data_IF_660272242759
#
_entry.id   IF_660272242759
#
_cell.length_a   1.000
_cell.length_b   1.000
_cell.length_c   1.000
_cell.angle_alpha   90.00
_cell.angle_beta   90.00
_cell.angle_gamma   90.00
#
_symmetry.space_group_name_H-M   'P 1'
#
loop_
_entity.id
_entity.type
_entity.pdbx_description
1 polymer ?
#
# COMPACT_ATOMS: atom_id res chain seq x y z
N UNK A 1 -29.94 -16.88 -51.67
CA UNK A 1 -30.28 -16.96 -50.15
C UNK A 1 -29.58 -18.27 -49.76
N UNK A 2 -28.99 -19.46 -50.29
CA UNK A 2 -28.45 -20.01 -49.37
C UNK A 2 -26.59 -20.06 -48.58
N UNK A 3 -26.15 -19.11 -49.49
CA UNK A 3 -24.55 -19.04 -48.72
C UNK A 3 -25.06 -17.71 -47.58
N UNK A 4 -25.86 -16.58 -47.60
CA UNK A 4 -26.36 -16.06 -46.38
C UNK A 4 -26.52 -16.55 -45.21
N UNK A 5 -27.30 -17.44 -45.42
CA UNK A 5 -28.17 -18.58 -43.94
C UNK A 5 -27.24 -19.32 -43.33
N UNK A 6 -26.11 -20.11 -44.46
CA UNK A 6 -24.59 -20.96 -44.23
C UNK A 6 -24.06 -20.25 -43.23
N UNK A 7 -23.58 -18.65 -43.57
CA UNK A 7 -22.92 -17.61 -42.57
C UNK A 7 -23.96 -17.13 -41.14
N UNK A 8 -25.13 -17.13 -41.61
CA UNK A 8 -25.80 -16.75 -40.35
C UNK A 8 -25.69 -18.04 -39.19
N UNK A 9 -25.99 -19.60 -39.99
CA UNK A 9 -26.30 -20.41 -38.89
C UNK A 9 -24.47 -20.89 -38.50
N UNK A 10 -23.78 -20.89 -39.02
CA UNK A 10 -22.16 -20.62 -38.62
C UNK A 10 -21.98 -19.59 -37.63
N UNK A 11 -22.46 -18.24 -37.85
CA UNK A 11 -21.82 -17.42 -36.88
C UNK A 11 -23.19 -17.69 -35.10
N UNK A 12 -23.97 -17.91 -35.52
CA UNK A 12 -24.92 -18.45 -34.38
C UNK A 12 -24.29 -19.71 -33.65
N UNK A 13 -23.90 -20.68 -33.88
CA UNK A 13 -22.78 -21.97 -33.79
C UNK A 13 -22.00 -21.10 -32.76
N UNK A 14 -20.88 -20.58 -33.06
CA UNK A 14 -19.64 -19.56 -32.74
C UNK A 14 -20.03 -18.89 -31.39
N UNK A 15 -21.56 -17.95 -31.35
CA UNK A 15 -21.60 -17.64 -30.22
C UNK A 15 -22.12 -18.43 -29.19
N UNK A 16 -22.69 -19.70 -29.45
CA UNK A 16 -23.34 -20.60 -28.84
C UNK A 16 -22.20 -21.74 -28.34
N UNK A 17 -20.90 -21.66 -29.00
CA UNK A 17 -19.75 -22.24 -28.01
C UNK A 17 -19.30 -21.31 -27.25
N UNK A 18 -18.84 -20.02 -27.44
CA UNK A 18 -18.50 -18.85 -26.59
C UNK A 18 -19.09 -18.77 -25.55
N UNK A 19 -20.35 -18.97 -25.55
CA UNK A 19 -21.92 -18.69 -24.68
C UNK A 19 -21.33 -20.01 -23.90
N UNK A 20 -21.46 -21.12 -23.97
CA UNK A 20 -20.80 -22.23 -23.36
C UNK A 20 -19.80 -22.60 -22.81
N UNK A 21 -18.55 -21.71 -23.50
CA UNK A 21 -17.39 -22.08 -23.04
C UNK A 21 -17.33 -20.99 -21.74
N UNK A 22 -17.88 -19.51 -22.13
CA UNK A 22 -17.73 -19.15 -20.85
C UNK A 22 -18.94 -19.12 -19.76
N UNK A 23 -19.33 -20.11 -19.59
CA UNK A 23 -20.27 -20.74 -19.08
C UNK A 23 -19.46 -21.52 -17.69
N UNK A 24 -18.40 -22.37 -18.25
CA UNK A 24 -17.47 -23.09 -17.61
C UNK A 24 -16.02 -22.22 -17.32
N UNK A 25 -16.00 -20.83 -17.25
CA UNK A 25 -14.85 -20.21 -16.70
C UNK A 25 -15.52 -19.79 -15.17
N UNK A 26 -14.89 -19.71 -14.13
CA UNK A 26 -14.74 -19.27 -12.92
C UNK A 26 -16.13 -18.14 -12.90
N UNK A 27 -17.21 -17.71 -12.12
CA UNK A 27 -17.90 -16.50 -11.95
C UNK A 27 -16.96 -15.64 -10.78
N UNK A 28 -16.32 -15.97 -9.75
CA UNK A 28 -15.57 -15.26 -9.26
C UNK A 28 -13.84 -15.27 -9.49
N UNK A 29 -13.63 -13.83 -9.46
CA UNK A 29 -12.05 -13.98 -9.92
C UNK A 29 -11.45 -12.99 -8.91
N UNK A 30 -10.44 -13.43 -8.02
CA UNK A 30 -9.65 -12.43 -6.97
C UNK A 30 -8.06 -12.17 -7.47
N UNK A 31 -7.98 -11.61 -8.04
CA UNK A 31 -6.52 -10.95 -7.69
C UNK A 31 -5.74 -9.93 -6.95
N UNK A 32 -4.85 -10.87 -6.11
CA UNK A 32 -3.72 -10.20 -5.33
C UNK A 32 -2.47 -10.10 -5.65
N UNK A 33 -1.58 -8.93 -4.83
CA UNK A 33 -0.62 -8.28 -5.09
C UNK A 33 -0.18 -8.12 -3.85
N UNK A 34 1.51 -7.97 -3.61
CA UNK A 34 1.65 -7.62 -2.29
C UNK A 34 3.45 -6.93 -2.32
N UNK A 35 3.58 -6.15 -1.59
CA UNK A 35 4.78 -5.86 -1.38
C UNK A 35 5.35 -5.42 0.29
N UNK A 36 6.52 -5.30 0.38
CA UNK A 36 7.19 -5.00 1.71
C UNK A 36 7.84 -4.03 1.72
N UNK A 37 6.94 -3.11 2.71
CA UNK A 37 7.77 -1.65 3.06
C UNK A 37 8.23 -1.67 4.13
N UNK A 38 9.27 -0.95 4.42
CA UNK A 38 9.99 -0.92 5.49
C UNK A 38 9.56 0.88 6.33
N UNK A 39 8.46 0.44 6.96
CA UNK A 39 7.49 1.12 7.86
C UNK A 39 6.93 -0.21 8.78
N UNK A 40 6.62 0.56 10.12
CA UNK A 40 5.29 0.26 11.06
C UNK A 40 4.21 -0.21 10.28
N UNK A 41 3.46 -0.77 10.51
CA UNK A 41 1.59 -0.66 10.17
C UNK A 41 1.10 0.66 10.10
N UNK A 42 1.25 1.03 11.46
CA UNK A 42 0.89 2.26 11.43
C UNK A 42 0.83 3.24 10.98
N UNK A 43 1.98 3.28 9.83
CA UNK A 43 2.79 4.63 9.16
C UNK A 43 1.97 4.24 7.93
N UNK A 44 2.16 2.79 7.24
CA UNK A 44 1.47 2.14 6.14
C UNK A 44 0.23 2.50 5.90
N UNK A 45 -0.34 1.76 7.15
CA UNK A 45 -2.11 2.17 7.17
C UNK A 45 -2.63 3.50 6.94
N UNK A 46 -1.81 4.46 7.77
CA UNK A 46 -2.63 6.03 7.25
C UNK A 46 -2.71 6.53 5.98
N UNK A 47 -1.59 5.90 4.96
CA UNK A 47 -1.84 6.30 3.61
C UNK A 47 -2.96 5.33 2.95
N UNK A 48 -3.27 3.83 3.22
CA UNK A 48 -4.06 3.05 2.68
C UNK A 48 -5.81 3.60 3.29
N UNK A 49 -5.71 4.00 4.75
CA UNK A 49 -6.86 4.85 5.19
C UNK A 49 -7.21 6.16 4.67
N UNK A 50 -6.75 6.90 4.09
CA UNK A 50 -7.10 8.10 3.84
C UNK A 50 -6.48 8.15 1.81
N UNK A 51 -8.21 8.13 1.63
CA UNK A 51 -8.05 8.73 0.22
C UNK A 51 -7.88 9.46 -0.53
N UNK A 52 -7.72 10.64 0.62
CA UNK A 52 -6.91 12.29 -0.23
C UNK A 52 -5.31 12.10 -0.34
N UNK A 53 -4.73 10.79 -0.05
CA UNK A 53 -3.49 10.61 -0.05
C UNK A 53 -3.19 9.40 -1.27
N UNK A 54 -4.27 8.52 -1.58
CA UNK A 54 -4.36 7.89 -3.08
C UNK A 54 -3.85 8.32 -4.15
N UNK A 55 -4.04 9.66 -4.90
CA UNK A 55 -3.55 10.02 -6.21
C UNK A 55 -1.94 10.37 -5.41
N UNK A 56 -1.46 10.21 -4.81
CA UNK A 56 -0.19 10.55 -4.53
C UNK A 56 1.07 9.27 -5.21
N UNK A 57 0.03 7.91 -4.34
CA UNK A 57 0.57 7.09 -5.21
C UNK A 57 0.41 5.80 -6.29
N UNK A 58 -0.92 6.43 -6.55
CA UNK A 58 -2.05 5.46 -7.56
C UNK A 58 -1.96 5.75 -8.98
N UNK A 59 -1.20 4.48 -9.58
CA UNK A 59 -0.77 4.62 -11.34
C UNK A 59 -1.63 4.89 -12.11
N UNK A 60 -3.13 5.22 -12.00
CA UNK A 60 -3.83 5.77 -12.08
C UNK A 60 -3.19 7.25 -12.30
N UNK A 61 -3.36 8.34 -11.37
CA UNK A 61 -2.95 9.63 -11.09
C UNK A 61 -1.51 9.94 -11.91
N UNK A 62 -0.59 8.99 -12.07
CA UNK A 62 0.49 9.33 -13.01
C UNK A 62 0.55 8.92 -14.37
N UNK A 63 -0.41 8.21 -14.94
CA UNK A 63 -1.26 7.99 -16.38
C UNK A 63 -1.91 9.65 -16.49
N UNK A 64 -3.08 10.17 -15.93
CA UNK A 64 -3.28 11.03 -16.20
C UNK A 64 -3.48 12.24 -15.65
N UNK A 65 -2.12 12.82 -15.06
CA UNK A 65 -1.60 13.94 -14.29
C UNK A 65 -3.15 15.20 -14.64
N UNK A 66 -3.54 15.06 -15.36
CA UNK A 66 -4.90 16.31 -15.32
C UNK A 66 -6.54 15.39 -15.03
N UNK A 67 -6.23 14.17 -14.39
CA UNK A 67 -7.41 13.28 -13.82
C UNK A 67 -7.83 14.20 -12.95
N UNK A 68 -9.04 14.45 -12.95
CA UNK A 68 -10.54 15.49 -12.09
C UNK A 68 -10.79 14.18 -10.93
N UNK A 69 -10.13 14.58 -9.54
CA UNK A 69 -10.74 13.42 -8.78
C UNK A 69 -11.30 14.41 -7.48
N UNK A 70 -12.85 14.19 -7.29
CA UNK A 70 -13.30 14.70 -5.66
C UNK A 70 -13.20 13.53 -5.30
N UNK A 71 -13.28 14.33 -3.87
CA UNK A 71 -13.07 13.36 -1.81
C UNK A 71 -14.92 13.90 -1.62
N UNK A 72 -15.25 12.92 -1.23
CA UNK A 72 -17.02 12.73 -0.51
C UNK A 72 -16.84 11.78 0.56
N UNK A 73 -18.04 12.22 1.60
CA UNK A 73 -17.80 11.29 2.69
C UNK A 73 -17.22 11.61 3.83
N UNK A 74 -16.68 10.74 4.93
CA UNK A 74 -15.56 11.00 5.87
C UNK A 74 -14.11 11.26 5.79
N UNK A 75 -13.48 11.91 6.29
CA UNK A 75 -12.24 12.38 5.76
C UNK A 75 -11.13 11.68 5.47
N UNK A 76 -11.15 10.42 6.50
CA UNK A 76 -10.34 8.99 6.48
C UNK A 76 -11.48 7.57 6.71
N UNK A 77 -10.87 6.59 6.44
CA UNK A 77 -11.62 5.37 7.16
C UNK A 77 -12.91 5.28 6.52
N UNK A 78 -13.94 4.69 7.37
CA UNK A 78 -15.32 3.81 6.83
C UNK A 78 -16.04 5.12 6.33
N UNK A 79 -16.81 5.38 5.17
CA UNK A 79 -17.14 6.05 3.91
C UNK A 79 -16.33 7.47 4.11
N UNK A 80 -15.27 7.10 4.07
CA UNK A 80 -14.54 8.13 2.91
C UNK A 80 -14.51 7.85 1.04
N UNK A 81 -15.11 8.25 0.44
CA UNK A 81 -15.34 8.20 -1.18
C UNK A 81 -14.17 8.47 -1.67
N UNK A 82 -14.33 8.57 -2.83
CA UNK A 82 -13.68 9.10 -4.04
C UNK A 82 -14.04 9.08 -5.35
N UNK A 83 -14.41 10.07 -6.06
CA UNK A 83 -14.63 9.67 -7.28
C UNK A 83 -14.15 10.33 -8.47
N UNK A 84 -13.80 9.61 -9.97
CA UNK A 84 -12.72 10.51 -11.05
C UNK A 84 -13.31 10.52 -12.34
N UNK A 85 -12.75 11.50 -12.73
CA UNK A 85 -13.12 11.23 -14.23
C UNK A 85 -11.75 11.64 -15.02
N UNK A 86 -11.40 11.34 -16.30
CA UNK A 86 -10.52 11.01 -16.90
C UNK A 86 -11.09 10.70 -18.30
N UNK A 87 -10.55 11.85 -19.54
CA UNK A 87 -10.35 11.88 -20.98
C UNK A 87 -9.45 10.84 -21.49
N UNK A 88 -8.51 10.10 -20.49
CA UNK A 88 -7.55 8.99 -21.13
C UNK A 88 -8.41 7.88 -20.72
N UNK A 89 -8.63 6.63 -22.04
CA UNK A 89 -9.38 5.56 -21.83
C UNK A 89 -8.73 4.34 -20.56
N UNK A 90 -7.57 4.40 -20.36
CA UNK A 90 -6.87 3.83 -19.80
C UNK A 90 -7.24 3.94 -18.49
N UNK A 91 -7.76 5.17 -18.41
CA UNK A 91 -7.66 5.66 -16.83
C UNK A 91 -9.28 5.86 -16.51
N UNK A 92 -9.91 6.59 -17.53
CA UNK A 92 -11.55 6.50 -17.42
C UNK A 92 -12.36 6.68 -16.74
N UNK A 93 -13.59 6.69 -16.30
CA UNK A 93 -14.05 7.11 -14.74
C UNK A 93 -14.28 5.61 -13.57
N UNK A 94 -14.64 6.36 -12.12
CA UNK A 94 -15.05 5.21 -11.44
C UNK A 94 -15.33 5.79 -9.90
N UNK A 95 -15.29 4.93 -9.30
CA UNK A 95 -15.19 5.76 -7.98
C UNK A 95 -14.80 4.47 -6.59
N UNK A 96 -14.54 4.82 -5.92
CA UNK A 96 -13.81 3.61 -4.58
C UNK A 96 -14.39 4.12 -3.27
N UNK A 97 -14.93 3.48 -2.67
CA UNK A 97 -15.57 4.30 -1.09
C UNK A 97 -15.26 2.76 -0.19
N UNK A 98 -14.64 3.76 1.05
CA UNK A 98 -13.73 2.71 1.96
C UNK A 98 -15.08 2.04 2.98
N UNK A 99 -15.52 0.78 2.80
CA UNK A 99 -16.80 0.26 3.27
C UNK A 99 -16.61 -0.17 5.10
N UNK A 100 -15.44 -0.79 5.37
CA UNK A 100 -14.97 -1.12 6.66
C UNK A 100 -13.73 -0.91 6.82
N UNK A 101 -12.78 -0.11 8.35
CA UNK A 101 -11.44 -0.18 8.14
C UNK A 101 -10.99 -0.83 9.71
N UNK A 102 -10.20 -1.81 9.40
CA UNK A 102 -9.63 -1.97 10.56
C UNK A 102 -8.20 -1.45 11.38
N UNK A 103 -8.10 -0.55 12.23
CA UNK A 103 -6.94 0.00 12.08
C UNK A 103 -5.44 -1.07 12.40
N UNK A 104 -4.42 -0.23 11.31
CA UNK A 104 -3.53 -1.35 11.10
C UNK A 104 -3.35 -2.59 10.86
N UNK A 105 -4.65 -2.70 10.11
CA UNK A 105 -4.50 -4.48 9.93
C UNK A 105 -5.67 -4.68 8.38
N UNK A 106 -6.45 -4.02 8.02
CA UNK A 106 -7.29 -3.57 7.18
C UNK A 106 -8.08 -2.78 6.51
N UNK A 107 -8.27 -2.60 5.53
CA UNK A 107 -9.55 -1.18 4.58
C UNK A 107 -10.23 -2.39 3.57
N UNK A 108 -11.43 -2.29 3.78
CA UNK A 108 -12.22 -2.68 2.68
C UNK A 108 -13.25 -1.58 1.86
N UNK A 109 -12.74 -2.00 0.41
CA UNK A 109 -13.46 -0.84 -0.18
C UNK A 109 -14.39 -2.13 -1.10
N UNK A 110 -15.34 -1.01 -1.67
CA UNK A 110 -16.24 -1.21 -3.02
C UNK A 110 -15.66 -0.60 -4.17
N UNK A 111 -15.43 -1.16 -5.21
CA UNK A 111 -14.99 -0.27 -6.50
C UNK A 111 -15.77 -0.19 -7.53
N UNK A 112 -16.09 1.18 -8.52
CA UNK A 112 -17.03 0.93 -9.26
C UNK A 112 -15.44 1.72 -10.85
N UNK A 113 -15.38 0.79 -11.75
CA UNK A 113 -14.29 1.02 -12.52
C UNK A 113 -14.76 1.01 -13.78
N UNK A 114 -15.15 2.37 -14.88
CA UNK A 114 -16.20 1.93 -15.90
C UNK A 114 -17.64 1.12 -15.83
N UNK A 115 -18.25 1.31 -14.99
CA UNK A 115 -19.18 0.53 -14.98
C UNK A 115 -18.91 -1.45 -14.25
N UNK A 116 -17.54 -1.50 -14.14
CA UNK A 116 -17.37 -3.09 -13.40
C UNK A 116 -17.29 -2.71 -11.84
N UNK A 117 -18.57 -3.27 -11.46
CA UNK A 117 -18.78 -3.17 -9.79
C UNK A 117 -17.37 -4.52 -9.69
N UNK A 118 -16.85 -4.41 -8.33
CA UNK A 118 -16.10 -4.48 -7.27
C UNK A 118 -15.48 -4.71 -6.00
N UNK A 119 -15.45 -5.32 -5.25
CA UNK A 119 -14.80 -5.24 -4.15
C UNK A 119 -12.85 -4.97 -3.33
N UNK A 120 -12.65 -4.19 -3.44
CA UNK A 120 -10.67 -4.21 -3.31
C UNK A 120 -11.00 -4.12 -1.67
N UNK A 121 -9.23 -4.66 -1.28
CA UNK A 121 -9.07 -4.42 -0.17
C UNK A 121 -7.91 -3.78 0.34
N UNK A 122 -7.06 -3.56 1.36
CA UNK A 122 -5.92 -3.51 1.93
C UNK A 122 -5.61 -4.11 2.72
N UNK A 123 -4.84 -5.12 3.02
CA UNK A 123 -4.36 -5.69 4.19
C UNK A 123 -2.74 -5.36 4.87
N UNK A 124 -2.58 -5.27 5.95
CA UNK A 124 -1.36 -4.93 6.43
C UNK A 124 -1.19 -6.04 7.82
N UNK A 125 0.36 -6.25 7.60
CA UNK A 125 0.91 -7.17 8.72
C UNK A 125 2.11 -7.22 8.45
N UNK A 126 2.70 -7.91 10.01
CA UNK A 126 4.49 -7.48 10.36
C UNK A 126 4.83 -7.97 9.29
N UNK A 127 6.30 -7.86 9.02
CA UNK A 127 7.42 -8.56 8.14
C UNK A 127 8.03 -7.96 8.58
N UNK A 128 9.11 -8.57 9.08
CA UNK A 128 10.63 -8.45 9.87
C UNK A 128 10.22 -7.09 10.40
N UNK A 129 11.72 -5.92 10.23
CA UNK A 129 11.09 -4.78 10.53
C UNK A 129 10.52 -3.79 9.92
N UNK A 130 9.31 -4.38 9.39
CA UNK A 130 8.35 -3.49 8.14
C UNK A 130 7.14 -4.12 7.96
N UNK A 131 6.36 -3.48 7.14
CA UNK A 131 4.94 -3.99 7.18
C UNK A 131 4.70 -5.01 5.53
N UNK A 132 4.01 -5.55 5.53
CA UNK A 132 3.77 -6.58 4.09
C UNK A 132 2.49 -6.14 3.89
N UNK A 133 2.26 -5.27 2.60
CA UNK A 133 1.09 -5.01 2.49
C UNK A 133 0.28 -6.10 1.37
N UNK A 134 -0.83 -6.08 1.24
CA UNK A 134 -1.96 -6.96 0.30
C UNK A 134 -2.72 -6.10 -0.28
N UNK A 135 -2.32 -5.96 -1.65
CA UNK A 135 -3.83 -4.95 -2.72
C UNK A 135 -4.58 -6.23 -3.27
N UNK A 136 -5.74 -6.59 -3.19
CA UNK A 136 -6.58 -7.23 -3.21
C UNK A 136 -7.78 -6.67 -4.18
N UNK A 137 -7.96 -7.52 -5.16
CA UNK A 137 -9.85 -7.08 -5.65
C UNK A 137 -10.16 -8.56 -6.09
N UNK A 138 -11.47 -8.58 -6.22
CA UNK A 138 -12.65 -9.57 -6.33
C UNK A 138 -13.57 -9.02 -6.91
N UNK A 139 -14.57 -9.85 -8.05
CA UNK A 139 -15.19 -9.66 -9.04
C UNK A 139 -15.69 -10.93 -9.09
N UNK A 140 -17.06 -10.55 -9.35
CA UNK A 140 -17.77 -11.23 -9.34
C UNK A 140 -18.64 -11.02 -10.66
N UNK A 141 -18.31 -11.69 -11.55
CA UNK A 141 -18.88 -11.82 -13.18
C UNK A 141 -20.69 -12.29 -13.42
N UNK A 142 -21.10 -13.60 -12.32
CA UNK A 142 -22.05 -13.49 -12.22
C UNK A 142 -22.44 -15.19 -12.99
N UNK A 143 -23.56 -14.75 -14.18
CA UNK A 143 -23.81 -16.00 -14.82
C UNK A 143 -23.79 -15.15 -16.03
N UNK A 144 -23.35 -13.79 -16.14
CA UNK A 144 -23.39 -13.54 -17.58
C UNK A 144 -22.12 -13.91 -18.29
N UNK A 145 -22.28 -14.36 -19.29
CA UNK A 145 -20.94 -15.15 -20.36
C UNK A 145 -19.79 -13.72 -20.85
N UNK A 146 -20.92 -12.36 -21.32
CA UNK A 146 -19.73 -11.33 -21.32
C UNK A 146 -18.81 -10.87 -20.26
N UNK A 147 -19.33 -10.81 -18.81
CA UNK A 147 -18.76 -10.42 -17.81
C UNK A 147 -17.99 -11.55 -17.18
N UNK A 148 -18.20 -12.62 -17.92
CA UNK A 148 -17.08 -14.03 -17.49
C UNK A 148 -15.92 -14.09 -18.24
N UNK A 149 -15.88 -13.51 -19.59
CA UNK A 149 -14.63 -13.29 -20.21
C UNK A 149 -13.50 -12.04 -20.26
N UNK A 150 -14.59 -10.98 -19.77
CA UNK A 150 -13.87 -9.66 -18.53
C UNK A 150 -12.93 -10.44 -18.18
N UNK A 151 -13.97 -11.26 -17.08
CA UNK A 151 -12.75 -11.66 -15.70
C UNK A 151 -12.05 -12.17 -15.92
N UNK A 152 -11.43 -12.73 -17.03
CA UNK A 152 -10.21 -13.68 -17.44
C UNK A 152 -9.34 -13.16 -17.58
N UNK A 153 -9.34 -11.54 -18.28
CA UNK A 153 -8.84 -10.47 -18.74
C UNK A 153 -7.79 -9.69 -17.56
N UNK A 154 -8.51 -9.94 -16.02
CA UNK A 154 -8.68 -8.66 -14.90
C UNK A 154 -7.36 -8.96 -14.55
N UNK A 155 -6.63 -10.28 -14.74
CA UNK A 155 -5.21 -10.23 -13.54
C UNK A 155 -4.18 -9.55 -14.83
N UNK A 156 -4.49 -9.85 -15.96
CA UNK A 156 -3.19 -9.34 -16.88
C UNK A 156 -3.67 -7.73 -16.69
N UNK A 157 -4.28 -7.22 -16.41
CA UNK A 157 -4.55 -5.36 -16.48
C UNK A 157 -4.65 -5.09 -14.96
N UNK A 158 -5.33 -5.37 -14.07
CA UNK A 158 -5.54 -4.92 -12.58
C UNK A 158 -4.19 -5.57 -11.77
N UNK A 159 -3.91 -6.54 -11.94
CA UNK A 159 -2.51 -7.05 -11.44
C UNK A 159 -1.29 -6.29 -12.04
N UNK A 160 -1.04 -5.81 -12.92
CA UNK A 160 -0.39 -5.08 -13.33
C UNK A 160 -0.07 -3.46 -12.45
N UNK A 161 -1.43 -2.91 -12.59
CA UNK A 161 -1.28 -1.44 -11.78
C UNK A 161 -1.72 -2.11 -10.35
N UNK A 162 -1.89 -2.80 -9.52
CA UNK A 162 -1.22 -3.16 -8.63
C UNK A 162 0.14 -3.17 -8.02
N UNK A 163 0.63 -3.77 -9.42
CA UNK A 163 2.57 -3.76 -8.18
C UNK A 163 2.89 -2.30 -8.66
N UNK A 164 2.27 -1.87 -9.61
CA UNK A 164 2.69 -0.28 -10.10
C UNK A 164 2.44 0.73 -8.53
N UNK A 165 0.99 0.37 -8.43
CA UNK A 165 0.81 1.47 -7.19
C UNK A 165 1.29 0.55 -5.99
N UNK A 166 1.61 -0.55 -5.59
CA UNK A 166 2.06 -1.18 -4.65
C UNK A 166 3.77 -0.15 -4.02
N UNK A 167 4.37 -0.46 -5.57
CA UNK A 167 5.72 0.07 -5.81
C UNK A 167 5.90 1.90 -5.24
N UNK A 168 5.00 2.29 -6.05
CA UNK A 168 5.14 3.76 -6.20
C UNK A 168 4.40 4.29 -3.86
N UNK A 169 3.51 3.37 -3.63
CA UNK A 169 3.52 3.10 -2.41
C UNK A 169 4.84 3.26 -1.44
N UNK A 170 4.98 2.43 -1.49
CA UNK A 170 6.63 1.79 -1.26
C UNK A 170 7.47 2.70 -1.07
N UNK A 171 7.93 3.63 -2.54
CA UNK A 171 8.94 4.29 -2.52
C UNK A 171 8.58 5.74 -1.67
N UNK A 172 7.17 6.15 -1.94
CA UNK A 172 6.39 6.79 -1.11
C UNK A 172 6.96 7.21 0.12
N UNK A 173 6.36 6.23 1.23
CA UNK A 173 6.52 5.55 2.34
C UNK A 173 8.32 5.94 2.90
N UNK A 174 9.24 5.39 2.03
CA UNK A 174 10.29 4.97 2.71
C UNK A 174 11.37 6.13 2.49
N UNK A 175 10.87 6.62 0.96
CA UNK A 175 11.61 8.23 0.95
C UNK A 175 11.46 9.03 1.85
N UNK A 176 10.27 9.57 2.51
CA UNK A 176 9.29 10.73 3.49
C UNK A 176 9.92 10.24 5.09
N UNK A 177 10.51 8.87 4.77
CA UNK A 177 11.27 8.09 6.19
C UNK A 177 12.68 8.12 6.58
N UNK A 178 13.24 8.17 5.24
CA UNK A 178 14.83 8.92 5.17
C UNK A 178 15.20 10.06 6.07
N UNK A 179 16.00 10.18 7.15
CA UNK A 179 16.60 10.76 7.44
C UNK A 179 16.71 12.11 6.37
N UNK A 180 16.29 13.23 6.21
CA UNK A 180 17.06 13.94 5.45
C UNK A 180 18.60 14.65 5.86
N UNK A 181 19.35 14.09 4.72
CA UNK A 181 21.26 14.48 5.32
C UNK A 181 21.16 15.89 6.03
N UNK A 182 21.51 16.21 6.46
CA UNK A 182 21.76 17.18 7.44
C UNK A 182 22.56 18.37 5.96
N UNK A 183 22.00 19.21 5.53
CA UNK A 183 22.45 20.14 4.34
C UNK A 183 23.43 20.64 4.59
N UNK A 184 24.35 20.11 3.33
CA UNK A 184 26.75 20.84 4.17
C UNK A 184 25.76 22.43 4.64
N UNK A 185 26.33 22.45 5.83
CA UNK A 185 25.98 23.77 6.63
C UNK A 185 27.58 24.66 5.30
N UNK A 186 27.28 26.10 5.09
CA UNK A 186 28.12 26.50 4.24
C UNK A 186 29.06 26.76 5.56
N UNK A 187 30.73 26.66 4.82
CA UNK A 187 31.90 27.03 5.63
C UNK A 187 31.33 28.17 6.60
N UNK A 188 31.10 28.37 8.23
CA UNK A 188 31.09 29.44 8.89
C UNK A 188 32.00 30.21 8.63
N UNK A 189 32.55 30.72 7.49
CA UNK A 189 33.86 31.73 8.00
C UNK A 189 34.37 32.17 8.81
N UNK A 190 35.50 31.68 9.59
CA UNK A 190 35.57 32.12 11.34
C UNK A 190 36.55 33.66 11.10
N UNK A 191 35.48 34.61 11.24
CA UNK A 191 36.58 35.75 11.27
C UNK A 191 37.61 35.47 11.66
N UNK A 192 38.92 36.35 11.14
CA UNK A 192 40.31 36.28 11.69
C UNK A 192 40.39 36.80 12.86
N UNK A 193 40.62 36.36 13.75
CA UNK A 193 41.30 37.17 14.87
C UNK A 193 42.25 38.32 14.60
N UNK A 194 42.33 39.25 15.22
CA UNK A 194 43.06 40.35 15.02
C UNK A 194 44.61 39.65 15.62
N UNK A 195 45.81 39.83 14.53
CA UNK A 195 47.18 39.36 15.54
C UNK A 195 47.91 40.18 16.25
N UNK A 196 47.27 39.59 18.02
CA UNK A 196 48.35 40.42 19.12
C UNK A 196 49.73 39.90 18.52
N UNK A 197 50.53 41.26 18.94
CA UNK A 197 51.94 41.15 18.89
C UNK A 197 52.48 40.25 19.75
N UNK A 198 53.82 39.78 20.00
CA UNK A 198 54.29 39.14 20.89
C UNK A 198 54.69 39.70 22.33
N UNK A 199 54.52 39.83 23.55
CA UNK A 199 55.38 40.02 24.32
C UNK A 199 55.62 38.81 25.27
N UNK A 200 56.90 39.09 25.50
CA UNK A 200 57.32 37.95 27.05
C UNK A 200 57.10 37.34 27.98
N UNK A 201 58.20 36.34 28.33
CA UNK A 201 58.13 35.55 29.30
C UNK A 201 59.01 36.07 30.60
N UNK A 202 58.47 35.66 32.06
CA UNK A 202 59.22 34.98 32.38
C UNK A 202 58.65 33.95 33.27
N UNK A 203 59.18 33.17 33.19
CA UNK A 203 59.53 32.16 34.89
C UNK A 203 58.62 31.39 36.01
N UNK A 204 59.19 29.92 35.53
CA UNK A 204 59.22 29.60 36.79
C UNK A 204 58.55 29.41 38.40
N UNK A 205 57.52 28.91 38.57
CA UNK A 205 56.90 28.65 39.87
C UNK A 205 56.16 26.95 40.22
N UNK A 206 56.77 26.29 41.20
CA UNK A 206 57.38 25.05 41.58
C UNK A 206 55.81 24.30 42.20
N UNK A 207 56.16 23.30 41.63
CA UNK A 207 55.06 21.87 42.79
C UNK A 207 53.88 22.16 43.81
N UNK A 208 53.29 21.34 43.33
CA UNK A 208 52.89 20.42 44.08
C UNK A 208 51.51 19.31 43.96
N UNK A 209 51.89 18.52 44.09
CA UNK A 209 50.65 16.95 44.08
C UNK A 209 50.20 16.89 45.40
N UNK A 210 49.19 16.22 46.01
CA UNK A 210 48.74 15.56 46.37
C UNK A 210 47.75 14.69 45.41
N UNK A 211 48.00 13.59 45.43
CA UNK A 211 47.49 11.85 45.62
C UNK A 211 46.09 11.70 46.51
N UNK A 212 44.81 11.10 45.82
CA UNK A 212 44.36 9.89 46.47
C UNK A 212 43.31 10.26 46.53
N UNK A 213 42.73 9.15 45.94
CA UNK A 213 41.18 8.39 46.06
C UNK A 213 40.81 7.99 44.99
N UNK A 214 40.62 5.95 45.16
CA UNK A 214 40.62 4.95 44.71
C UNK A 214 39.28 5.08 44.54
N UNK A 215 38.60 3.97 43.86
CA UNK A 215 36.86 3.74 43.10
C UNK A 215 35.73 3.19 44.24
N UNK A 216 35.03 3.10 44.06
CA UNK A 216 34.21 2.10 44.53
C UNK A 216 33.70 1.21 43.26
N UNK A 217 33.45 0.03 43.68
CA UNK A 217 32.50 -1.01 43.08
C UNK A 217 31.24 -1.20 42.30
N UNK A 218 31.76 -2.01 41.35
CA UNK A 218 30.48 -2.95 40.72
C UNK A 218 29.36 -3.05 41.53
N UNK A 219 28.86 -3.29 40.16
CA UNK A 219 27.02 -3.42 40.68
C UNK A 219 26.66 -4.06 39.68
N UNK A 220 26.41 -5.61 40.19
CA UNK A 220 25.47 -6.52 39.49
C UNK A 220 24.58 -6.19 38.40
N UNK A 221 24.63 -7.02 37.42
CA UNK A 221 23.68 -7.71 36.37
C UNK A 221 22.31 -8.00 37.06
N UNK A 222 21.23 -8.10 37.14
CA UNK A 222 20.11 -8.80 36.85
C UNK A 222 20.03 -10.00 35.61
N UNK A 223 19.67 -11.21 36.24
CA UNK A 223 19.47 -12.55 35.44
C UNK A 223 18.18 -11.78 33.94
N UNK A 224 18.36 -12.72 33.29
CA UNK A 224 17.36 -13.00 31.40
C UNK A 224 16.71 -13.97 32.16
N UNK A 225 14.90 -13.94 32.12
CA UNK A 225 13.98 -14.85 32.16
C UNK A 225 14.08 -15.35 30.77
N UNK A 226 14.41 -16.61 30.31
CA UNK A 226 13.68 -18.32 30.02
C UNK A 226 12.97 -18.09 28.92
N UNK A 227 13.81 -18.72 27.83
CA UNK A 227 13.01 -18.59 26.66
C UNK A 227 11.83 -19.87 26.51
N UNK A 228 10.81 -19.30 26.46
CA UNK A 228 9.51 -20.46 25.92
C UNK A 228 9.02 -20.28 24.93
N UNK A 229 9.67 -21.62 24.64
CA UNK A 229 9.13 -22.00 22.94
C UNK A 229 7.93 -21.21 22.34
N UNK A 230 7.53 -21.04 20.84
CA UNK A 230 6.43 -21.26 20.00
C UNK A 230 5.89 -22.46 19.78
N UNK A 231 4.47 -21.87 19.90
CA UNK A 231 3.37 -23.15 20.41
C UNK A 231 2.97 -22.93 18.47
N UNK A 232 2.55 -24.11 17.77
CA UNK A 232 2.09 -24.45 16.71
C UNK A 232 0.96 -23.38 16.34
N UNK A 233 1.20 -22.64 15.02
CA UNK A 233 0.44 -21.95 13.75
C UNK A 233 -0.81 -22.26 13.96
N UNK A 234 -1.79 -21.85 14.18
CA UNK A 234 -3.32 -22.18 14.10
C UNK A 234 -3.86 -21.31 12.73
N UNK A 235 -4.35 -22.49 11.20
CA UNK A 235 -4.89 -22.01 10.05
C UNK A 235 -5.83 -21.42 10.52
N UNK A 236 -5.50 -20.17 9.42
CA UNK A 236 -6.95 -19.57 9.47
C UNK A 236 -8.40 -19.92 9.09
N UNK A 237 -8.82 -20.14 9.81
CA UNK A 237 -10.89 -20.26 9.58
C UNK A 237 -11.16 -19.46 8.62
N UNK A 238 -11.81 -20.50 7.11
CA UNK A 238 -12.34 -20.12 6.10
C UNK A 238 -13.68 -18.61 6.81
N UNK A 239 -13.44 -17.59 5.52
CA UNK A 239 -14.56 -16.64 5.76
C UNK A 239 -16.33 -17.26 5.73
N UNK A 240 -17.34 -16.94 6.60
CA UNK A 240 -18.24 -17.72 6.17
C UNK A 240 -19.18 -17.34 5.68
N UNK A 241 -20.33 -17.72 4.74
CA UNK A 241 -20.80 -17.59 3.41
C UNK A 241 -22.09 -16.06 3.69
N UNK A 242 -21.96 -15.67 2.62
CA UNK A 242 -22.87 -14.39 2.97
C UNK A 242 -24.30 -14.62 3.06
N UNK A 243 -25.38 -14.51 3.96
CA UNK A 243 -26.55 -14.59 4.10
C UNK A 243 -27.65 -14.02 3.10
N UNK A 244 -28.29 -15.18 2.77
CA UNK A 244 -29.59 -15.07 1.82
C UNK A 244 -30.40 -13.78 2.76
N UNK A 245 -30.55 -12.66 2.52
CA UNK A 245 -32.30 -11.66 2.65
C UNK A 245 -33.11 -11.91 2.08
N UNK A 246 -33.97 -13.33 3.04
CA UNK A 246 -34.97 -13.20 2.85
C UNK A 246 -36.45 -12.18 2.28
N UNK A 247 -36.56 -11.75 1.12
CA UNK A 247 -37.58 -11.21 0.88
C UNK A 247 -39.03 -11.95 0.90
N UNK A 248 -40.05 -10.73 2.22
CA UNK A 248 -40.88 -10.59 2.29
C UNK A 248 -41.68 -9.33 1.36
#
# INVERSE_FOLDING_TARGET
MRPMMRLSLGLGALVAILAGVALALPSQVTIARSVVINAPESVVFSYLNDLNRFNNWSPWATRDPQLQATIAGAAQGKGARIEWTSNQRSVGQGSMEITESDPNRRVDLTVNFNGLDGTSYYQVSPSGSGSKVIWGFAYDSGSSPIKRWKGLMLDRYVGAEYNDGLTKLKELIESERRPTAPSPVPPVAVPMAPEQPAAVAPEAGEVVVPADAAPPAEAEAPAAPEQAAPEAAAEPAAAPPPQKKKRQ
#
